data_IF_663810276872
#
_entry.id   IF_663810276872
#
_cell.length_a   1.000
_cell.length_b   1.000
_cell.length_c   1.000
_cell.angle_alpha   90.00
_cell.angle_beta   90.00
_cell.angle_gamma   90.00
#
_symmetry.space_group_name_H-M   'P 1'
#
loop_
_entity.id
_entity.type
_entity.pdbx_description
1 polymer ?
#
# COMPACT_ATOMS: atom_id res chain seq x y z
N UNK A 1 -1.62 -1.54 -10.10
CA UNK A 1 -1.42 -2.24 -8.58
C UNK A 1 -1.79 -3.46 -8.59
N UNK A 2 -2.55 -4.19 -9.19
CA UNK A 2 -2.86 -5.66 -8.98
C UNK A 2 -1.74 -6.37 -9.15
N UNK A 3 -0.97 -6.67 -10.35
CA UNK A 3 -0.19 -7.31 -10.53
C UNK A 3 0.94 -8.08 -9.42
N UNK A 4 1.15 -5.90 -8.79
CA UNK A 4 2.41 -6.06 -8.51
C UNK A 4 2.16 -6.88 -7.02
N UNK A 5 0.64 -6.05 -6.60
CA UNK A 5 -0.24 -6.86 -5.13
C UNK A 5 0.45 -8.88 -5.18
N UNK A 6 -0.60 -9.44 -6.58
CA UNK A 6 -0.43 -10.72 -6.58
C UNK A 6 1.11 -11.07 -6.73
N UNK A 7 1.79 -10.34 -6.71
CA UNK A 7 3.59 -10.61 -6.58
C UNK A 7 3.80 -10.55 -5.57
N UNK A 8 3.52 -9.72 -4.52
CA UNK A 8 3.89 -9.44 -3.24
C UNK A 8 3.16 -11.11 -2.63
N UNK A 9 1.80 -11.32 -2.63
CA UNK A 9 1.45 -12.39 -2.35
C UNK A 9 1.85 -13.90 -2.34
N UNK A 10 2.29 -13.74 -3.85
CA UNK A 10 2.91 -14.96 -4.33
C UNK A 10 4.53 -15.30 -3.70
N UNK A 11 4.86 -14.31 -3.53
CA UNK A 11 6.31 -14.27 -2.67
C UNK A 11 6.46 -14.60 -1.47
N UNK A 12 5.34 -13.87 -0.41
CA UNK A 12 4.80 -14.21 1.04
C UNK A 12 4.70 -15.80 1.04
N UNK A 13 3.95 -16.65 0.27
CA UNK A 13 3.55 -17.48 0.05
C UNK A 13 4.13 -18.59 -0.23
N UNK A 14 5.49 -18.33 -0.88
CA UNK A 14 6.28 -19.24 -1.57
C UNK A 14 7.76 -19.37 -0.85
N UNK A 15 8.30 -20.55 -0.55
CA UNK A 15 9.37 -21.02 0.41
C UNK A 15 11.06 -21.39 -1.17
N UNK A 16 10.63 -21.65 -1.55
CA UNK A 16 11.45 -22.29 -2.71
C UNK A 16 12.40 -20.80 -3.10
N UNK A 17 13.72 -20.21 -3.09
CA UNK A 17 14.42 -19.77 -3.80
C UNK A 17 13.82 -19.68 -5.46
N UNK A 18 14.43 -20.69 -5.44
CA UNK A 18 14.18 -20.47 -6.88
C UNK A 18 13.05 -20.10 -8.08
N UNK A 19 11.96 -20.69 -7.17
CA UNK A 19 10.46 -20.09 -7.92
C UNK A 19 10.05 -18.73 -7.66
N UNK A 20 10.60 -18.59 -6.32
CA UNK A 20 10.65 -16.78 -5.87
C UNK A 20 11.24 -15.88 -7.29
N UNK A 21 12.68 -16.89 -7.57
CA UNK A 21 13.55 -15.80 -8.57
C UNK A 21 12.43 -16.07 -9.87
N UNK A 22 12.05 -17.06 -10.79
CA UNK A 22 10.50 -17.06 -11.50
C UNK A 22 10.05 -16.32 -11.58
N UNK A 23 9.08 -15.78 -10.09
CA UNK A 23 8.04 -14.86 -9.91
C UNK A 23 8.50 -13.91 -10.12
N UNK A 24 9.80 -13.55 -9.24
CA UNK A 24 10.20 -11.67 -9.70
C UNK A 24 10.30 -11.32 -11.30
N UNK A 25 11.26 -12.80 -12.10
CA UNK A 25 11.50 -12.46 -13.32
C UNK A 25 10.20 -12.46 -14.60
N UNK A 26 9.77 -13.35 -14.14
CA UNK A 26 8.19 -13.31 -15.05
C UNK A 26 7.72 -11.79 -15.15
N UNK A 27 7.16 -11.42 -13.61
CA UNK A 27 6.70 -10.43 -13.12
C UNK A 27 7.06 -8.87 -13.95
N UNK A 28 8.60 -8.95 -13.96
CA UNK A 28 9.79 -8.03 -14.47
C UNK A 28 9.67 -7.68 -15.82
N UNK A 29 9.22 -8.89 -16.46
CA UNK A 29 9.30 -9.05 -18.12
C UNK A 29 7.94 -9.11 -18.30
N UNK A 30 7.03 -8.86 -17.59
CA UNK A 30 5.55 -8.65 -18.21
C UNK A 30 5.17 -7.11 -17.76
N UNK A 31 6.41 -6.37 -16.84
CA UNK A 31 4.79 -5.82 -16.64
C UNK A 31 5.85 -3.88 -17.40
N UNK A 32 5.30 -2.99 -17.81
CA UNK A 32 6.07 -2.15 -18.55
C UNK A 32 6.45 -0.95 -17.38
N UNK A 33 7.52 -0.25 -18.31
CA UNK A 33 8.16 1.01 -17.30
C UNK A 33 6.92 2.07 -17.27
N UNK A 34 6.93 3.02 -16.06
CA UNK A 34 7.85 2.98 -15.26
C UNK A 34 7.16 1.91 -13.55
N UNK A 35 6.27 1.16 -13.93
CA UNK A 35 5.95 0.29 -12.88
C UNK A 35 6.94 -0.42 -12.97
N UNK A 36 7.19 -0.91 -14.01
CA UNK A 36 8.71 -2.36 -13.64
C UNK A 36 9.80 -1.81 -12.21
N UNK A 37 10.50 -0.36 -12.92
CA UNK A 37 11.45 0.21 -12.36
C UNK A 37 10.79 0.74 -10.51
N UNK A 38 9.58 0.94 -10.70
CA UNK A 38 9.03 1.05 -9.40
C UNK A 38 8.87 -0.33 -8.16
N UNK A 39 8.18 -1.27 -9.03
CA UNK A 39 8.35 -2.58 -8.36
C UNK A 39 10.24 -3.11 -7.89
N UNK A 40 10.83 -2.80 -8.54
CA UNK A 40 12.25 -3.49 -8.29
C UNK A 40 12.60 -2.58 -7.15
N UNK A 41 12.35 -1.20 -7.19
CA UNK A 41 12.84 -0.38 -6.17
C UNK A 41 12.35 -0.85 -4.78
N UNK A 42 10.61 -1.14 -4.40
CA UNK A 42 9.97 -1.37 -3.66
C UNK A 42 10.31 -2.85 -2.66
N UNK A 43 10.64 -3.95 -3.55
CA UNK A 43 11.57 -4.89 -3.69
C UNK A 43 13.01 -4.91 -3.13
N UNK A 44 13.50 -4.08 -3.60
CA UNK A 44 14.89 -4.26 -2.72
C UNK A 44 14.77 -2.66 -1.51
N UNK A 45 13.58 -2.48 -1.07
CA UNK A 45 13.71 -1.48 0.15
C UNK A 45 13.96 -0.11 -0.32
N UNK A 46 14.23 0.47 -1.58
CA UNK A 46 15.07 1.74 -1.97
C UNK A 46 14.01 2.85 -2.28
N UNK A 47 12.43 2.45 -2.22
CA UNK A 47 11.74 3.21 -2.33
C UNK A 47 11.86 4.18 -0.74
N UNK A 48 11.59 5.56 -0.94
CA UNK A 48 11.49 5.81 0.17
C UNK A 48 10.60 7.24 -0.19
N UNK A 49 10.03 7.95 0.89
CA UNK A 49 8.75 8.93 0.79
C UNK A 49 9.06 9.97 2.05
N UNK A 50 8.95 11.20 1.76
CA UNK A 50 9.70 11.98 2.95
C UNK A 50 8.18 12.62 3.66
N UNK A 51 7.23 12.79 3.47
CA UNK A 51 5.60 12.80 3.73
C UNK A 51 4.99 11.64 4.14
N UNK A 52 5.06 10.57 3.36
CA UNK A 52 4.24 9.43 3.77
C UNK A 52 4.85 8.38 4.95
N UNK A 53 4.98 8.54 6.17
CA UNK A 53 5.68 7.75 7.37
C UNK A 53 4.51 6.98 7.77
N UNK A 54 4.64 5.73 8.21
CA UNK A 54 3.68 5.06 9.38
C UNK A 54 2.73 5.40 10.13
N UNK A 55 3.35 6.27 10.81
CA UNK A 55 3.08 7.35 11.88
C UNK A 55 1.72 8.20 11.32
N UNK A 56 1.77 8.41 9.64
CA UNK A 56 1.03 9.23 9.01
C UNK A 56 -0.49 8.20 8.85
N UNK A 57 -0.32 7.09 8.46
CA UNK A 57 -1.34 6.17 8.30
C UNK A 57 -1.98 5.55 9.57
N UNK A 58 -1.19 5.57 10.98
CA UNK A 58 -1.74 5.61 11.89
C UNK A 58 -2.97 6.54 11.87
N UNK A 59 -2.32 8.00 11.67
CA UNK A 59 -3.69 9.05 11.90
C UNK A 59 -4.26 9.11 10.84
N UNK A 60 -4.48 8.79 9.66
CA UNK A 60 -5.54 8.41 8.64
C UNK A 60 -6.98 7.57 9.23
N UNK A 61 -6.28 6.27 9.78
CA UNK A 61 -7.28 5.35 10.29
C UNK A 61 -8.02 5.68 11.61
N UNK A 62 -7.02 6.68 12.44
CA UNK A 62 -7.75 7.07 13.83
C UNK A 62 -8.89 8.42 12.93
N UNK A 63 -8.55 9.07 12.10
CA UNK A 63 -9.31 10.13 11.62
C UNK A 63 -10.98 9.21 11.23
N UNK A 64 -10.93 8.08 11.10
CA UNK A 64 -12.00 7.36 10.58
C UNK A 64 -12.79 6.25 11.29
N UNK A 65 -12.00 5.61 11.99
CA UNK A 65 -12.57 4.35 13.01
C UNK A 65 -11.91 4.83 14.36
N UNK A 66 -13.11 4.54 15.26
CA UNK A 66 -12.54 4.79 16.80
C UNK A 66 -11.61 4.11 17.33
N UNK A 67 -10.80 4.95 18.04
CA UNK A 67 -9.21 4.37 18.98
C UNK A 67 -8.98 3.16 19.59
N UNK A 68 -10.25 3.26 20.32
CA UNK A 68 -10.52 1.60 21.19
C UNK A 68 -10.51 0.52 20.11
N UNK A 69 -11.34 0.43 18.87
CA UNK A 69 -11.67 -0.35 18.31
C UNK A 69 -10.41 -0.77 17.22
N UNK A 70 -9.67 0.64 16.71
CA UNK A 70 -8.32 0.53 15.90
C UNK A 70 -7.14 -0.22 16.81
N UNK A 71 -7.55 -0.40 18.23
CA UNK A 71 -6.42 -0.46 18.85
C UNK A 71 -6.51 -2.62 18.88
N UNK A 72 -8.03 -2.82 19.23
CA UNK A 72 -7.98 -4.07 19.76
C UNK A 72 -7.77 -4.93 18.08
N UNK A 73 -8.29 -4.35 16.99
CA UNK A 73 -7.80 -4.69 15.84
C UNK A 73 -6.74 -4.92 15.53
N UNK A 74 -5.59 -3.74 15.68
CA UNK A 74 -4.26 -4.37 15.58
C UNK A 74 -3.60 -4.84 16.28
N UNK A 75 -4.03 -4.84 17.47
CA UNK A 75 -3.57 -6.04 18.88
C UNK A 75 -3.69 -7.58 18.27
N UNK A 76 -5.13 -7.49 17.57
CA UNK A 76 -5.71 -9.12 17.01
C UNK A 76 -4.58 -9.30 15.98
N UNK A 77 -4.60 -8.43 15.30
CA UNK A 77 -3.83 -8.78 13.20
C UNK A 77 -2.28 -8.61 13.39
N UNK A 78 -1.75 -8.01 14.33
CA UNK A 78 -0.40 -7.73 14.63
C UNK A 78 0.47 -7.02 13.57
N UNK A 79 -0.22 -6.53 12.17
CA UNK A 79 0.31 -5.83 11.24
C UNK A 79 -0.04 -4.69 10.73
N UNK A 80 0.36 -3.37 10.91
CA UNK A 80 -0.47 -1.87 10.50
C UNK A 80 -0.99 -2.15 9.02
N UNK A 81 -0.59 -2.36 8.36
CA UNK A 81 -0.86 -2.58 7.06
C UNK A 81 -1.95 -3.21 6.52
N UNK A 82 -1.84 -4.40 7.27
CA UNK A 82 -3.00 -5.27 7.35
C UNK A 82 -3.72 -5.17 7.72
N UNK A 83 -3.90 -4.55 9.27
CA UNK A 83 -4.90 -3.75 9.92
C UNK A 83 -6.40 -3.23 9.32
N UNK A 84 -4.99 -2.09 8.67
CA UNK A 84 -5.93 -0.95 8.04
C UNK A 84 -6.12 -0.97 6.72
N UNK A 85 -5.75 -2.31 6.01
CA UNK A 85 -6.40 -2.97 4.76
C UNK A 85 -7.78 -3.63 4.76
N UNK A 86 -7.98 -3.96 6.46
CA UNK A 86 -8.99 -4.55 6.55
C UNK A 86 -10.33 -3.72 7.16
N UNK A 87 -10.11 -2.75 7.84
CA UNK A 87 -10.78 -1.44 8.70
C UNK A 87 -11.05 -0.49 7.61
N UNK A 88 -10.32 -0.39 6.59
CA UNK A 88 -10.75 0.82 6.10
C UNK A 88 -12.36 1.03 5.86
N UNK A 89 -12.72 2.27 6.28
CA UNK A 89 -14.30 2.53 5.77
C UNK A 89 -14.85 2.25 4.04
N UNK A 90 -15.39 1.78 3.34
CA UNK A 90 -15.55 1.79 2.17
C UNK A 90 -16.57 3.12 2.42
N UNK A 91 -17.04 4.10 1.39
CA UNK A 91 -17.88 4.40 0.95
C UNK A 91 -18.51 3.91 0.06
N UNK A 92 -20.01 3.69 0.05
CA UNK A 92 -20.86 2.86 -0.66
C UNK A 92 -20.91 3.61 -1.96
N UNK A 93 -21.23 5.02 -2.28
CA UNK A 93 -21.49 5.65 -3.35
C UNK A 93 -19.70 5.58 -4.09
N UNK A 94 -19.17 5.76 -3.13
CA UNK A 94 -17.38 5.78 -3.85
C UNK A 94 -16.46 4.31 -4.47
N UNK A 95 -17.54 4.14 -5.68
CA UNK A 95 -16.49 2.99 -6.47
C UNK A 95 -15.40 3.34 -7.78
N UNK A 96 -14.40 3.54 -7.57
CA UNK A 96 -13.40 4.06 -8.63
C UNK A 96 -13.31 3.51 -9.80
N UNK A 97 -13.40 3.60 -11.33
CA UNK A 97 -13.57 3.18 -12.39
C UNK A 97 -12.67 2.28 -12.74
N UNK A 98 -11.14 2.64 -12.15
CA UNK A 98 -10.46 1.73 -12.07
C UNK A 98 -9.71 1.36 -10.92
N UNK A 99 -8.33 0.56 -10.58
CA UNK A 99 -7.83 0.37 -9.75
C UNK A 99 -6.15 1.40 -9.92
N UNK A 100 -5.44 1.77 -9.23
CA UNK A 100 -4.42 2.82 -9.62
C UNK A 100 -3.33 2.12 -9.75
N UNK A 101 -2.83 2.30 -10.89
CA UNK A 101 -1.23 1.74 -11.27
C UNK A 101 0.03 2.32 -10.16
N UNK A 102 1.00 1.44 -10.33
CA UNK A 102 2.11 1.60 -9.31
C UNK A 102 2.72 2.64 -9.40
N UNK A 103 3.30 3.25 -10.59
CA UNK A 103 3.84 4.71 -10.65
C UNK A 103 2.54 6.12 -9.98
N UNK A 104 1.08 5.52 -10.30
CA UNK A 104 0.31 6.78 -9.60
C UNK A 104 0.14 6.56 -8.39
N UNK A 105 0.98 5.39 -7.80
CA UNK A 105 0.82 5.85 -6.05
C UNK A 105 2.13 6.32 -5.78
N UNK A 106 3.12 5.72 -6.16
CA UNK A 106 4.24 5.99 -6.22
C UNK A 106 4.80 7.78 -6.00
N UNK A 107 3.91 8.22 -7.37
CA UNK A 107 3.93 9.66 -7.57
C UNK A 107 3.09 10.28 -6.80
N UNK A 108 1.87 10.17 -6.18
CA UNK A 108 1.22 10.60 -5.31
C UNK A 108 1.75 10.75 -4.50
N UNK A 109 2.24 9.70 -3.68
CA UNK A 109 2.80 9.82 -2.24
C UNK A 109 4.55 11.01 -2.42
N UNK A 110 4.86 10.80 -3.44
CA UNK A 110 5.96 11.44 -3.45
C UNK A 110 5.51 13.25 -3.76
N UNK A 111 4.58 13.25 -4.51
CA UNK A 111 4.30 15.05 -4.26
C UNK A 111 3.63 14.76 -3.29
N UNK A 112 2.53 14.14 -2.32
CA UNK A 112 1.97 14.73 -1.27
C UNK A 112 2.79 15.62 -0.26
N UNK A 113 2.27 16.73 -0.37
CA UNK A 113 2.85 17.84 0.83
C UNK A 113 2.33 17.20 2.21
N UNK A 114 3.08 18.00 3.09
CA UNK A 114 2.62 17.06 4.64
C UNK A 114 0.77 17.91 5.03
N UNK A 115 0.90 19.07 4.37
CA UNK A 115 -0.61 19.39 4.13
C UNK A 115 -1.95 18.58 3.74
N UNK A 116 -1.37 18.26 2.79
CA UNK A 116 -2.15 17.32 2.12
C UNK A 116 -2.34 15.81 2.46
N UNK A 117 -1.13 14.91 3.26
CA UNK A 117 -1.34 13.70 3.54
C UNK A 117 -1.85 14.11 4.99
N UNK A 118 -1.97 15.24 5.38
CA UNK A 118 -2.74 15.55 6.97
C UNK A 118 -4.59 15.61 6.18
N UNK A 119 -4.64 16.18 5.64
CA UNK A 119 -6.16 16.24 4.89
C UNK A 119 -6.47 14.91 4.71
N UNK A 120 -5.83 14.50 3.73
CA UNK A 120 -6.15 12.71 4.02
C UNK A 120 -6.77 12.18 4.77
N UNK A 121 -5.70 12.38 6.03
CA UNK A 121 -6.47 11.98 7.14
C UNK A 121 -7.33 12.77 7.66
N UNK A 122 -8.01 13.10 7.01
CA UNK A 122 -9.32 14.20 7.89
C UNK A 122 -10.52 14.37 7.11
N UNK A 123 -10.16 13.68 5.87
CA UNK A 123 -11.51 14.19 5.13
C UNK A 123 -12.20 13.00 4.78
N UNK A 124 -13.10 12.47 5.33
CA UNK A 124 -13.99 11.20 4.85
C UNK A 124 -15.17 11.82 6.27
N UNK A 125 -15.65 13.14 6.37
CA UNK A 125 -17.14 13.00 6.72
C UNK A 125 -18.33 13.46 5.59
#
# INVERSE_FOLDING_TARGET
MRAFAELLDRLSLTASRNAKLVLVRDYLRATPDPDRGWALAALTGDLTFDAAKPAMIRKAVEGRVDSVLFGWSYDYVGDLAETVALIWPVTPDHRPNREPELAEVVEALRTASRAEVRKASTTSA
#
